data_IF_712132351089
#
_entry.id   IF_712132351089
#
_cell.length_a   1.000
_cell.length_b   1.000
_cell.length_c   1.000
_cell.angle_alpha   90.00
_cell.angle_beta   90.00
_cell.angle_gamma   90.00
#
_symmetry.space_group_name_H-M   'P 1'
#
loop_
_entity.id
_entity.type
_entity.pdbx_description
1 polymer ?
#
# COMPACT_ATOMS: atom_id res chain seq x y z
N UNK A 1 -50.72 -44.67 -44.82
CA UNK A 1 -51.61 -43.30 -44.48
C UNK A 1 -52.23 -43.86 -43.33
N UNK A 2 -51.92 -45.09 -43.14
CA UNK A 2 -52.60 -45.30 -40.78
C UNK A 2 -51.39 -45.05 -40.54
N UNK A 3 -50.02 -45.39 -40.77
CA UNK A 3 -49.07 -45.41 -39.73
C UNK A 3 -48.88 -43.98 -39.22
N UNK A 4 -48.83 -42.55 -40.34
CA UNK A 4 -48.30 -41.53 -40.07
C UNK A 4 -49.49 -41.00 -39.15
N UNK A 5 -50.84 -41.23 -38.96
CA UNK A 5 -52.07 -40.31 -38.11
C UNK A 5 -51.44 -41.37 -37.13
N UNK A 6 -51.37 -42.52 -36.77
CA UNK A 6 -50.79 -42.78 -35.62
C UNK A 6 -49.69 -42.27 -34.61
N UNK A 7 -49.10 -41.64 -35.42
CA UNK A 7 -47.46 -40.99 -34.64
C UNK A 7 -47.89 -39.17 -34.74
N UNK A 8 -49.01 -38.91 -35.16
CA UNK A 8 -49.24 -37.25 -35.17
C UNK A 8 -50.31 -37.52 -33.93
N UNK A 9 -50.61 -38.25 -33.59
CA UNK A 9 -51.88 -38.69 -32.22
C UNK A 9 -51.06 -38.83 -31.28
N UNK A 10 -49.81 -39.62 -31.35
CA UNK A 10 -48.95 -39.90 -30.27
C UNK A 10 -48.37 -38.02 -29.81
N UNK A 11 -47.76 -37.69 -31.06
CA UNK A 11 -46.98 -36.22 -30.80
C UNK A 11 -47.98 -35.21 -30.31
N UNK A 12 -49.48 -35.24 -30.74
CA UNK A 12 -50.06 -34.16 -29.80
C UNK A 12 -50.83 -34.94 -28.63
N UNK A 13 -50.68 -36.01 -28.49
CA UNK A 13 -51.17 -36.68 -26.94
C UNK A 13 -49.64 -36.24 -26.29
N UNK A 14 -48.78 -36.34 -26.63
CA UNK A 14 -47.66 -35.62 -25.81
C UNK A 14 -47.09 -34.39 -25.08
N UNK A 15 -47.70 -33.86 -26.65
CA UNK A 15 -47.52 -31.81 -26.22
C UNK A 15 -48.74 -31.67 -24.98
N UNK A 16 -49.74 -32.23 -25.50
CA UNK A 16 -50.89 -32.02 -24.59
C UNK A 16 -51.14 -32.13 -23.52
N UNK A 17 -49.96 -33.39 -22.87
CA UNK A 17 -49.55 -33.65 -22.01
C UNK A 17 -48.07 -32.74 -20.85
N UNK A 18 -47.65 -32.63 -21.86
CA UNK A 18 -46.55 -31.33 -21.31
C UNK A 18 -47.30 -29.95 -21.08
N UNK A 19 -48.37 -29.82 -21.95
CA UNK A 19 -49.02 -28.29 -21.68
C UNK A 19 -49.66 -28.73 -20.39
N UNK A 20 -50.03 -29.58 -19.50
CA UNK A 20 -50.79 -29.78 -18.32
C UNK A 20 -50.05 -30.32 -17.40
N UNK A 21 -48.55 -30.06 -17.40
CA UNK A 21 -47.84 -30.10 -16.03
C UNK A 21 -47.10 -29.48 -15.69
N UNK A 22 -47.79 -27.87 -16.80
CA UNK A 22 -47.07 -26.39 -16.12
C UNK A 22 -48.02 -26.03 -15.04
N UNK A 23 -48.85 -27.05 -14.00
CA UNK A 23 -49.05 -26.43 -12.87
C UNK A 23 -47.93 -26.49 -11.99
N UNK A 24 -46.93 -25.51 -11.80
CA UNK A 24 -46.92 -24.83 -10.88
C UNK A 24 -47.90 -24.10 -9.85
N UNK A 25 -47.65 -24.94 -8.82
CA UNK A 25 -49.06 -25.09 -7.94
C UNK A 25 -48.51 -23.48 -6.85
N UNK A 26 -49.13 -22.62 -7.37
CA UNK A 26 -48.59 -21.33 -6.49
C UNK A 26 -48.57 -21.19 -5.10
N UNK A 27 -48.86 -22.47 -4.32
CA UNK A 27 -49.04 -22.72 -3.23
C UNK A 27 -47.63 -22.49 -1.95
N UNK A 28 -46.52 -22.38 -3.31
CA UNK A 28 -44.99 -22.36 -2.33
C UNK A 28 -45.30 -20.95 -1.49
N UNK A 29 -45.99 -20.17 -1.09
CA UNK A 29 -46.26 -19.00 -0.43
C UNK A 29 -44.88 -19.16 0.65
N UNK A 30 -43.74 -18.73 0.16
CA UNK A 30 -42.38 -18.70 1.06
C UNK A 30 -42.91 -17.45 2.29
N UNK A 31 -43.08 -18.12 3.52
CA UNK A 31 -43.36 -16.87 4.52
C UNK A 31 -42.25 -16.49 5.07
N UNK A 32 -41.43 -16.12 4.00
CA UNK A 32 -39.86 -15.11 4.23
C UNK A 32 -40.47 -13.53 3.85
N UNK A 33 -40.21 -13.07 4.85
CA UNK A 33 -40.12 -11.47 4.75
C UNK A 33 -39.03 -11.09 4.08
N UNK A 34 -38.82 -10.32 3.05
CA UNK A 34 -37.74 -10.10 1.99
C UNK A 34 -37.79 -8.62 1.77
N UNK A 35 -38.78 -7.70 2.33
CA UNK A 35 -39.22 -6.42 1.85
C UNK A 35 -38.40 -5.36 2.67
N UNK A 36 -37.59 -6.05 3.77
CA UNK A 36 -37.48 -4.83 5.38
C UNK A 36 -36.13 -4.72 4.67
N UNK A 37 -36.08 -3.64 5.22
CA UNK A 37 -34.33 -2.70 5.05
C UNK A 37 -33.67 -2.51 6.25
N UNK A 38 -32.62 -2.75 6.05
CA UNK A 38 -31.36 -3.07 7.25
C UNK A 38 -30.92 -2.15 7.55
N UNK A 39 -30.29 -0.60 6.92
CA UNK A 39 -29.50 0.26 6.94
C UNK A 39 -29.77 0.86 8.24
N UNK A 40 -28.56 0.99 9.01
CA UNK A 40 -27.78 1.98 9.84
C UNK A 40 -27.68 2.79 9.24
N UNK A 41 -28.26 4.06 9.56
CA UNK A 41 -28.58 5.35 9.49
C UNK A 41 -27.89 6.67 10.12
N UNK A 42 -27.41 6.38 11.49
CA UNK A 42 -27.03 7.19 12.34
C UNK A 42 -26.63 5.81 13.66
N UNK A 43 -25.22 6.40 14.23
CA UNK A 43 -24.80 5.73 15.52
C UNK A 43 -23.92 6.38 16.04
N UNK A 44 -23.82 5.86 17.44
CA UNK A 44 -22.58 6.94 17.89
C UNK A 44 -22.53 6.68 19.20
N UNK A 45 -20.99 6.02 19.34
CA UNK A 45 -20.52 5.55 20.57
C UNK A 45 -20.23 6.86 21.93
N UNK A 46 -20.69 6.81 23.33
CA UNK A 46 -20.15 7.86 24.09
C UNK A 46 -21.04 9.54 23.05
N UNK A 47 -19.65 9.51 23.08
CA UNK A 47 -20.03 11.42 22.07
C UNK A 47 -19.94 11.87 21.09
N UNK A 48 -19.54 9.89 20.22
CA UNK A 48 -18.51 10.05 18.63
C UNK A 48 -19.51 9.37 17.79
N UNK A 49 -20.14 10.29 16.96
CA UNK A 49 -20.58 9.77 15.80
C UNK A 49 -20.13 8.96 14.60
N UNK A 50 -20.42 7.95 14.42
CA UNK A 50 -19.94 6.83 13.42
C UNK A 50 -19.74 7.28 11.94
N UNK A 51 -19.18 7.67 11.10
CA UNK A 51 -18.90 7.73 9.46
C UNK A 51 -19.52 6.29 8.84
N UNK A 52 -20.34 6.06 8.51
CA UNK A 52 -20.63 4.55 7.50
C UNK A 52 -20.60 4.69 6.07
N UNK A 53 -19.98 4.06 5.92
CA UNK A 53 -19.47 3.18 4.31
C UNK A 53 -20.76 2.23 3.87
N UNK A 54 -21.64 2.73 3.28
CA UNK A 54 -22.53 1.77 3.03
C UNK A 54 -22.10 0.38 1.95
N UNK A 55 -20.98 0.98 1.08
CA UNK A 55 -20.37 -0.29 0.34
C UNK A 55 -19.75 -1.11 0.99
N UNK A 56 -18.80 -0.24 1.38
CA UNK A 56 -17.97 -1.76 2.43
C UNK A 56 -18.37 -1.96 3.38
N UNK A 57 -19.88 -2.01 4.15
CA UNK A 57 -20.40 -2.15 5.14
C UNK A 57 -19.93 -1.85 6.65
N UNK A 58 -18.71 -0.81 6.48
CA UNK A 58 -18.11 -0.58 7.42
C UNK A 58 -18.48 0.65 8.23
N UNK A 59 -18.38 0.61 9.58
CA UNK A 59 -18.84 2.09 10.09
C UNK A 59 -17.40 3.01 10.93
N UNK A 60 -16.98 3.74 10.90
CA UNK A 60 -15.97 4.38 11.58
C UNK A 60 -15.98 5.40 12.71
N UNK A 61 -15.31 5.14 13.83
CA UNK A 61 -16.15 6.46 14.71
C UNK A 61 -14.26 6.68 15.47
N UNK A 62 -14.09 8.01 14.94
CA UNK A 62 -12.96 8.64 15.33
C UNK A 62 -13.18 8.99 17.08
N UNK A 63 -12.39 8.50 17.60
CA UNK A 63 -11.86 9.28 19.03
C UNK A 63 -10.49 9.93 19.43
N UNK A 64 -10.59 10.71 20.28
CA UNK A 64 -9.20 11.44 20.90
C UNK A 64 -7.60 10.05 21.16
N UNK A 65 -6.77 10.87 20.98
CA UNK A 65 -5.90 9.77 21.20
C UNK A 65 -5.51 9.10 22.62
N UNK A 66 -5.67 9.45 23.45
CA UNK A 66 -6.02 8.76 24.90
C UNK A 66 -7.26 8.44 25.47
N UNK A 67 -8.55 8.02 24.17
CA UNK A 67 -9.69 7.45 25.01
C UNK A 67 -9.76 6.87 25.35
N UNK A 68 -10.57 6.09 26.16
CA UNK A 68 -10.31 4.35 26.68
C UNK A 68 -11.49 4.14 25.86
N UNK A 69 -10.93 2.74 24.88
CA UNK A 69 -11.96 2.16 23.48
C UNK A 69 -12.35 1.22 24.00
N UNK A 70 -11.86 0.72 25.88
CA UNK A 70 -12.54 -0.58 26.42
C UNK A 70 -13.72 -0.53 26.57
N UNK A 71 -14.43 0.52 27.00
CA UNK A 71 -15.74 0.80 27.29
C UNK A 71 -16.34 1.69 26.81
N UNK A 72 -16.84 1.45 25.72
CA UNK A 72 -17.60 2.45 25.16
C UNK A 72 -19.12 2.27 24.87
N UNK A 73 -19.78 3.39 25.46
CA UNK A 73 -21.54 2.75 25.38
C UNK A 73 -22.12 3.01 24.11
N UNK A 74 -23.09 2.61 23.08
CA UNK A 74 -24.04 2.97 22.46
C UNK A 74 -25.13 3.58 22.46
N UNK A 75 -24.76 5.01 22.41
CA UNK A 75 -26.06 5.88 22.84
C UNK A 75 -26.76 6.65 22.41
N UNK A 76 -26.68 6.42 20.74
CA UNK A 76 -27.49 6.35 19.89
C UNK A 76 -27.49 5.52 18.81
N UNK A 77 -28.17 4.68 18.09
CA UNK A 77 -28.45 3.73 16.69
C UNK A 77 -29.78 4.12 16.10
N UNK A 78 -29.57 4.62 15.07
CA UNK A 78 -31.35 4.87 14.25
C UNK A 78 -30.87 4.10 12.77
N UNK A 79 -32.10 2.86 13.01
CA UNK A 79 -31.84 1.93 11.83
C UNK A 79 -33.05 2.23 10.89
N UNK A 80 -33.15 1.66 10.08
CA UNK A 80 -34.55 1.35 9.30
C UNK A 80 -35.42 1.08 9.95
N UNK A 81 -36.59 1.94 9.59
CA UNK A 81 -38.45 1.09 9.82
C UNK A 81 -38.26 -0.60 10.18
N UNK A 82 -38.47 -0.66 11.23
CA UNK A 82 -38.68 -2.39 11.63
C UNK A 82 -37.42 -3.30 11.88
N UNK A 83 -36.69 -2.35 11.19
CA UNK A 83 -35.18 -3.72 11.39
C UNK A 83 -34.62 -2.79 13.35
N UNK A 84 -33.93 -4.16 13.67
CA UNK A 84 -33.37 -4.60 15.15
C UNK A 84 -31.57 -4.87 15.00
N UNK A 85 -31.33 -4.21 15.68
CA UNK A 85 -29.65 -4.68 15.77
C UNK A 85 -29.00 -5.49 16.97
N UNK A 86 -28.03 -6.82 16.65
CA UNK A 86 -27.63 -7.26 17.50
C UNK A 86 -26.71 -6.67 18.74
N UNK A 87 -26.13 -5.57 18.59
CA UNK A 87 -25.87 -4.27 19.88
C UNK A 87 -27.30 -3.18 20.24
N UNK A 88 -27.90 -3.45 21.46
CA UNK A 88 -28.54 -2.52 21.89
C UNK A 88 -28.21 -0.87 22.24
N UNK A 89 -28.91 0.14 22.40
CA UNK A 89 -28.47 1.05 22.68
C UNK A 89 -28.31 0.88 24.64
N UNK A 90 -27.40 1.75 24.84
CA UNK A 90 -27.00 2.02 26.43
C UNK A 90 -26.12 0.42 26.73
N UNK A 91 -25.57 -0.42 25.67
CA UNK A 91 -24.85 -1.55 25.93
C UNK A 91 -23.42 -0.78 25.85
N UNK A 92 -22.35 -1.20 26.68
CA UNK A 92 -20.67 -1.02 26.71
C UNK A 92 -19.81 -2.34 26.31
N UNK A 93 -19.44 -1.55 25.34
CA UNK A 93 -18.34 -2.73 24.26
C UNK A 93 -17.52 -2.27 24.54
N UNK A 94 -16.04 -2.92 24.46
CA UNK A 94 -14.81 -3.14 23.90
C UNK A 94 -14.65 -3.04 22.89
N UNK A 95 -14.14 -1.88 22.18
CA UNK A 95 -13.55 -1.25 21.04
C UNK A 95 -12.06 -1.23 20.39
N UNK A 96 -11.21 -2.29 21.27
CA UNK A 96 -10.06 -2.86 21.08
C UNK A 96 -9.77 -3.27 19.61
N UNK A 97 -11.14 -3.69 19.33
CA UNK A 97 -10.81 -4.61 18.17
C UNK A 97 -12.38 -4.40 17.34
N UNK A 98 -11.83 -4.64 15.82
CA UNK A 98 -13.37 -4.18 14.87
C UNK A 98 -14.18 -5.18 15.90
N UNK A 99 -15.63 -4.59 16.05
CA UNK A 99 -16.83 -5.54 16.61
C UNK A 99 -17.73 -5.63 15.53
N UNK A 100 -18.57 -6.37 15.22
CA UNK A 100 -19.47 -6.74 13.91
C UNK A 100 -21.14 -6.43 14.93
N UNK A 101 -21.55 -5.59 13.76
CA UNK A 101 -22.84 -5.25 14.13
C UNK A 101 -24.13 -5.99 12.76
N UNK A 102 -24.87 -6.86 13.65
CA UNK A 102 -25.60 -7.27 12.80
C UNK A 102 -27.12 -6.74 12.83
N UNK A 103 -27.74 -6.03 11.59
CA UNK A 103 -29.36 -5.51 11.48
C UNK A 103 -29.89 -6.42 10.99
N UNK A 104 -31.31 -6.45 11.46
CA UNK A 104 -32.37 -7.73 11.09
C UNK A 104 -33.72 -7.09 10.78
N UNK A 105 -34.40 -7.58 9.42
CA UNK A 105 -35.48 -6.72 9.43
C UNK A 105 -36.34 -7.89 8.97
N UNK A 106 -37.20 -8.85 9.58
CA UNK A 106 -37.60 -10.03 9.05
C UNK A 106 -36.97 -11.04 8.76
N UNK A 107 -36.55 -11.57 6.89
CA UNK A 107 -35.50 -12.32 7.30
C UNK A 107 -34.64 -11.59 6.49
N UNK A 108 -34.19 -10.68 6.18
CA UNK A 108 -33.43 -10.20 5.76
C UNK A 108 -32.36 -9.84 6.67
N UNK A 109 -31.50 -9.59 7.00
CA UNK A 109 -29.76 -9.31 7.19
C UNK A 109 -28.78 -8.95 7.16
N UNK A 110 -28.41 -7.73 7.71
CA UNK A 110 -26.70 -7.09 7.06
C UNK A 110 -26.01 -7.03 7.73
N UNK A 111 -25.13 -7.22 7.86
CA UNK A 111 -23.58 -7.28 8.61
C UNK A 111 -22.63 -6.33 8.63
N UNK A 112 -22.04 -4.82 9.61
CA UNK A 112 -21.55 -4.03 9.46
C UNK A 112 -20.30 -4.50 10.07
N UNK A 113 -19.11 -3.96 9.92
CA UNK A 113 -17.89 -3.86 11.05
C UNK A 113 -17.63 -2.19 11.52
N UNK A 114 -17.98 -2.75 12.66
CA UNK A 114 -17.76 -1.13 13.46
C UNK A 114 -16.15 -1.23 13.89
N UNK A 115 -15.15 -0.10 13.62
CA UNK A 115 -13.95 0.09 14.01
C UNK A 115 -13.98 1.65 14.26
N UNK A 116 -13.46 1.14 15.77
CA UNK A 116 -12.93 2.86 16.71
C UNK A 116 -11.45 3.03 16.13
N UNK A 117 -11.60 4.22 15.81
CA UNK A 117 -9.87 4.55 15.40
C UNK A 117 -9.40 5.56 16.17
N UNK A 118 -8.31 5.75 16.93
CA UNK A 118 -7.87 7.41 17.54
C UNK A 118 -7.26 8.10 16.81
N UNK A 119 -7.65 9.43 17.05
CA UNK A 119 -7.35 10.55 16.17
C UNK A 119 -5.71 9.96 16.52
N UNK A 120 -4.98 10.20 15.33
CA UNK A 120 -3.24 10.65 15.28
C UNK A 120 -2.86 11.50 14.58
N UNK A 121 -1.97 12.22 15.28
CA UNK A 121 -0.77 13.51 14.61
C UNK A 121 0.59 12.90 14.69
N UNK A 122 1.04 12.61 13.30
CA UNK A 122 2.24 11.61 12.77
C UNK A 122 2.64 12.17 11.84
N UNK A 123 4.19 12.35 12.04
CA UNK A 123 4.78 12.82 10.95
C UNK A 123 5.35 11.48 10.29
N UNK A 124 5.23 11.43 9.46
CA UNK A 124 5.05 9.83 8.37
C UNK A 124 6.81 10.23 7.88
N UNK A 125 6.85 10.73 7.11
CA UNK A 125 8.54 10.68 6.75
C UNK A 125 8.84 12.13 6.80
N UNK A 126 9.97 12.41 6.63
CA UNK A 126 11.07 13.75 6.80
C UNK A 126 12.14 13.53 5.98
N UNK A 127 12.39 14.61 5.21
CA UNK A 127 13.72 15.49 4.33
C UNK A 127 13.85 16.40 4.55
N UNK A 128 15.14 16.58 4.62
CA UNK A 128 15.95 18.03 4.25
C UNK A 128 16.45 18.85 3.03
N UNK A 129 15.92 19.49 2.72
CA UNK A 129 16.31 20.18 1.04
C UNK A 129 15.86 18.93 -0.27
N UNK A 130 14.98 18.10 0.10
CA UNK A 130 14.35 17.01 -0.49
C UNK A 130 15.18 15.71 -0.70
N UNK A 131 16.60 15.95 -0.48
CA UNK A 131 17.44 14.57 -0.25
C UNK A 131 18.06 14.29 0.66
N UNK A 132 17.67 14.42 1.68
CA UNK A 132 18.41 14.25 3.16
C UNK A 132 17.70 13.58 3.77
N UNK A 133 17.48 12.31 3.85
CA UNK A 133 16.33 11.54 4.69
C UNK A 133 16.84 11.66 5.79
N UNK A 134 15.32 11.45 6.67
CA UNK A 134 14.95 11.44 8.32
C UNK A 134 14.72 10.53 8.82
N UNK A 135 15.07 9.87 9.56
CA UNK A 135 15.21 8.37 10.21
C UNK A 135 13.75 8.42 11.15
N UNK A 136 12.36 8.73 11.06
CA UNK A 136 11.56 9.14 12.11
C UNK A 136 11.37 7.93 12.78
N UNK A 137 11.58 7.85 13.90
CA UNK A 137 10.95 7.17 15.09
C UNK A 137 9.72 7.28 15.80
N UNK A 138 9.10 6.74 15.56
CA UNK A 138 7.21 6.88 15.76
C UNK A 138 7.32 6.49 17.41
N UNK A 139 8.23 5.63 17.73
CA UNK A 139 7.70 5.64 19.80
C UNK A 139 8.54 6.42 20.26
N UNK A 140 10.31 7.04 20.04
CA UNK A 140 10.96 8.06 20.69
C UNK A 140 10.49 9.40 20.26
N UNK A 141 9.39 9.79 19.20
CA UNK A 141 9.07 10.86 18.62
C UNK A 141 10.64 11.56 18.42
N UNK A 142 10.85 11.17 17.63
CA UNK A 142 12.62 11.92 17.29
C UNK A 142 12.67 11.64 15.89
N UNK A 143 13.51 12.55 15.49
CA UNK A 143 14.13 12.54 13.85
C UNK A 143 14.89 12.75 13.54
N UNK A 144 16.22 11.91 13.31
CA UNK A 144 17.04 12.09 12.66
C UNK A 144 18.16 12.00 11.55
N UNK A 145 18.59 13.15 11.57
CA UNK A 145 19.24 13.63 9.80
C UNK A 145 20.52 13.41 9.82
N UNK A 146 21.35 12.54 8.86
CA UNK A 146 22.40 13.03 8.81
C UNK A 146 22.65 13.96 7.50
N UNK A 147 23.97 14.92 7.44
CA UNK A 147 23.74 15.89 6.05
C UNK A 147 25.37 15.71 5.97
N UNK A 148 25.87 15.94 4.42
CA UNK A 148 27.62 15.86 4.62
C UNK A 148 28.24 17.18 5.16
N UNK A 149 29.21 17.15 5.28
CA UNK A 149 30.14 17.63 6.46
C UNK A 149 30.03 19.08 5.96
N UNK A 150 29.95 19.44 4.36
CA UNK A 150 30.01 20.64 3.48
C UNK A 150 28.42 21.71 3.74
N UNK A 151 27.57 20.83 4.33
CA UNK A 151 26.23 21.64 4.36
C UNK A 151 25.55 22.35 5.15
N UNK A 152 25.79 23.61 5.07
CA UNK A 152 25.12 24.81 5.53
C UNK A 152 24.23 24.57 6.54
N UNK A 153 23.98 23.99 7.92
CA UNK A 153 23.09 23.51 8.56
C UNK A 153 22.15 24.68 9.26
N UNK A 154 22.25 26.02 8.81
CA UNK A 154 21.88 26.94 9.65
C UNK A 154 20.17 27.11 8.50
N UNK A 155 20.06 26.65 7.32
CA UNK A 155 19.01 26.81 6.40
C UNK A 155 18.97 26.00 5.89
N UNK A 156 17.96 25.09 6.24
CA UNK A 156 17.66 23.65 5.63
C UNK A 156 16.51 23.79 5.43
N UNK A 157 15.78 23.27 4.66
CA UNK A 157 14.49 23.25 3.71
C UNK A 157 13.55 22.27 4.12
N UNK A 158 12.59 21.63 5.55
CA UNK A 158 12.20 20.47 5.74
C UNK A 158 10.75 19.94 5.00
N UNK A 159 10.94 19.33 4.27
CA UNK A 159 9.38 18.40 4.00
C UNK A 159 9.06 16.93 4.54
N UNK A 160 7.69 16.81 4.32
CA UNK A 160 7.77 16.11 5.18
C UNK A 160 6.06 15.32 4.66
N UNK A 161 5.41 13.87 5.15
CA UNK A 161 4.36 13.64 4.80
C UNK A 161 3.96 13.06 6.54
N UNK A 162 2.81 13.47 6.48
CA UNK A 162 2.02 13.49 7.98
C UNK A 162 0.98 12.54 7.81
N UNK A 163 0.00 11.68 8.93
CA UNK A 163 -0.95 11.42 9.19
C UNK A 163 -2.08 12.20 8.15
N UNK A 164 -3.57 10.98 7.81
CA UNK A 164 -4.72 12.37 7.25
C UNK A 164 -5.33 13.13 8.50
N UNK A 165 -5.58 14.25 7.78
CA UNK A 165 -5.66 15.45 8.25
C UNK A 165 -5.13 16.37 9.24
N UNK A 166 -3.58 15.75 9.77
CA UNK A 166 -2.67 16.21 10.39
C UNK A 166 -2.04 17.47 9.83
N UNK A 167 -1.77 18.53 10.84
CA UNK A 167 -1.22 19.87 10.82
C UNK A 167 0.96 19.56 11.32
N UNK A 168 1.23 20.61 11.00
CA UNK A 168 2.89 20.11 11.67
C UNK A 168 3.10 21.76 11.33
N UNK A 169 3.37 21.94 12.90
CA UNK A 169 4.48 23.22 12.99
C UNK A 169 6.18 23.25 13.50
N UNK A 170 6.70 23.71 13.02
CA UNK A 170 7.16 24.73 11.52
C UNK A 170 6.52 23.90 9.98
N UNK A 171 5.85 24.57 9.71
CA UNK A 171 5.61 24.20 8.07
C UNK A 171 6.34 23.33 6.98
N UNK A 172 6.02 22.44 6.20
CA UNK A 172 6.39 22.16 5.17
C UNK A 172 6.70 23.11 4.00
N UNK A 173 8.31 23.05 3.88
CA UNK A 173 8.64 23.73 2.98
C UNK A 173 9.64 25.12 3.84
N UNK A 174 9.25 25.48 5.01
CA UNK A 174 10.01 26.21 5.71
C UNK A 174 11.37 25.86 5.89
N UNK A 175 12.01 27.29 6.04
CA UNK A 175 13.55 27.37 6.63
C UNK A 175 13.83 27.42 8.23
N UNK A 176 14.97 26.23 8.74
CA UNK A 176 14.80 26.12 9.60
C UNK A 176 16.50 26.74 10.07
N UNK A 177 17.06 26.64 11.13
CA UNK A 177 18.62 26.57 11.47
C UNK A 177 18.50 25.39 12.31
N UNK A 178 19.20 24.30 12.34
CA UNK A 178 19.45 22.91 12.71
C UNK A 178 20.71 23.06 13.20
N UNK A 179 21.46 24.31 13.88
CA UNK A 179 22.58 24.24 14.85
C UNK A 179 22.31 23.41 16.28
N UNK A 180 21.11 23.39 16.06
CA UNK A 180 20.49 22.91 17.92
C UNK A 180 18.90 21.91 17.36
N UNK A 181 18.39 21.22 18.12
CA UNK A 181 17.96 20.27 17.73
C UNK A 181 15.99 20.78 17.63
N UNK A 182 15.42 21.04 16.74
CA UNK A 182 14.32 22.14 16.29
C UNK A 182 13.30 21.28 16.59
N UNK A 183 11.75 20.97 16.97
CA UNK A 183 11.30 20.65 17.33
C UNK A 183 9.35 20.95 16.47
N UNK A 184 9.33 19.99 15.76
CA UNK A 184 8.16 19.82 14.68
C UNK A 184 7.09 19.24 15.48
N UNK A 185 6.08 20.18 15.40
CA UNK A 185 4.87 19.64 16.47
C UNK A 185 3.66 19.25 15.26
N UNK A 186 3.46 18.07 15.39
CA UNK A 186 2.34 17.47 14.31
C UNK A 186 0.82 17.62 15.37
N UNK A 187 -0.57 18.00 15.10
CA UNK A 187 -1.65 18.07 15.35
C UNK A 187 -2.56 17.83 14.53
N UNK A 188 -3.47 16.88 15.38
CA UNK A 188 -4.93 16.77 14.51
C UNK A 188 -5.86 16.65 15.50
N UNK A 189 -6.76 17.30 15.38
CA UNK A 189 -8.04 17.79 16.60
C UNK A 189 -7.55 17.50 17.70
N UNK A 190 -7.25 16.61 18.98
CA UNK A 190 -7.15 17.01 20.31
C UNK A 190 -5.94 15.99 20.09
N UNK A 191 -5.42 15.31 19.34
CA UNK A 191 -3.98 14.67 19.25
C UNK A 191 -2.63 16.23 19.09
N UNK A 192 -1.64 15.95 19.65
CA UNK A 192 -1.02 16.52 19.90
C UNK A 192 0.72 16.02 19.84
N UNK A 193 1.69 15.84 19.13
CA UNK A 193 2.94 14.95 18.94
C UNK A 193 4.33 15.88 18.40
N UNK A 194 4.86 16.09 19.45
CA UNK A 194 6.00 17.05 19.16
C UNK A 194 7.46 16.04 18.68
N UNK A 195 7.71 16.25 17.68
CA UNK A 195 8.80 15.17 17.40
C UNK A 195 9.96 16.06 17.28
N UNK A 196 11.09 15.24 18.21
CA UNK A 196 12.59 16.70 17.72
C UNK A 196 13.42 15.73 17.12
N UNK A 197 13.59 16.66 16.03
CA UNK A 197 14.36 16.86 14.91
C UNK A 197 15.82 17.14 15.04
N UNK A 198 17.19 16.25 14.98
CA UNK A 198 18.34 16.39 15.40
C UNK A 198 19.16 16.26 13.70
N UNK A 199 20.08 17.01 13.22
CA UNK A 199 20.66 16.76 12.34
C UNK A 199 22.05 16.95 12.96
N UNK A 200 22.85 15.75 12.20
CA UNK A 200 24.14 15.91 12.02
C UNK A 200 24.90 15.72 11.01
N UNK A 201 26.02 16.21 10.93
CA UNK A 201 26.68 16.29 10.12
C UNK A 201 27.93 14.97 9.85
N UNK A 202 28.09 14.20 8.62
CA UNK A 202 28.36 13.42 8.65
C UNK A 202 29.28 12.63 7.12
N UNK A 203 29.85 11.61 6.72
CA UNK A 203 29.39 10.79 5.63
C UNK A 203 28.91 10.37 4.92
N UNK A 204 27.70 11.46 4.15
CA UNK A 204 26.94 10.80 3.31
C UNK A 204 27.12 10.17 2.14
N UNK A 205 27.12 9.23 1.88
CA UNK A 205 27.55 9.00 0.22
C UNK A 205 26.66 8.73 -0.94
N UNK A 206 26.71 9.29 -2.14
CA UNK A 206 26.01 8.98 -3.07
C UNK A 206 25.48 7.37 -3.52
N UNK A 207 24.28 7.17 -3.86
CA UNK A 207 24.07 6.22 -4.19
C UNK A 207 23.02 6.88 -5.16
N UNK A 208 22.54 5.42 -6.45
CA UNK A 208 22.39 5.58 -7.44
C UNK A 208 21.37 4.31 -7.58
N UNK A 209 19.74 4.10 -7.72
CA UNK A 209 18.95 3.67 -8.39
C UNK A 209 18.96 3.29 -10.11
N UNK A 210 19.28 2.49 -10.39
CA UNK A 210 19.46 2.20 -12.10
C UNK A 210 17.84 0.95 -12.53
N UNK A 211 17.42 1.94 -13.28
CA UNK A 211 15.71 1.69 -13.74
C UNK A 211 16.02 1.76 -15.10
N UNK A 212 14.77 0.77 -15.85
CA UNK A 212 14.46 0.83 -17.58
C UNK A 212 14.07 1.88 -18.00
N UNK A 213 13.24 2.82 -17.29
CA UNK A 213 12.54 3.84 -17.95
C UNK A 213 13.51 5.24 -17.42
N UNK A 214 13.17 6.65 -18.12
CA UNK A 214 13.50 7.86 -17.62
C UNK A 214 13.34 8.37 -16.60
N UNK A 215 12.77 7.87 -15.72
CA UNK A 215 12.08 8.36 -14.19
C UNK A 215 11.00 6.99 -13.46
N UNK A 216 11.11 7.10 -12.37
CA UNK A 216 10.51 6.43 -11.65
C UNK A 216 9.14 6.18 -11.84
N UNK A 217 8.42 7.22 -12.25
CA UNK A 217 7.27 7.58 -12.50
C UNK A 217 6.86 6.74 -13.43
N UNK A 218 7.62 6.74 -14.97
CA UNK A 218 7.24 5.88 -15.71
C UNK A 218 7.87 4.34 -15.63
N UNK A 219 8.41 4.00 -14.67
CA UNK A 219 8.77 2.59 -14.54
C UNK A 219 7.15 2.00 -14.58
N UNK A 220 7.12 0.37 -15.74
CA UNK A 220 6.30 0.18 -15.72
C UNK A 220 5.67 -1.15 -14.97
N UNK A 221 7.22 -1.71 -14.23
CA UNK A 221 6.77 -2.85 -13.21
C UNK A 221 6.84 -2.05 -12.10
N UNK A 222 5.87 -2.55 -11.52
CA UNK A 222 4.96 -2.42 -9.81
C UNK A 222 6.13 -2.66 -8.95
N UNK A 223 7.31 -3.75 -9.04
CA UNK A 223 7.98 -3.93 -7.94
C UNK A 223 9.69 -3.35 -8.46
N UNK A 224 9.67 -3.14 -9.78
CA UNK A 224 10.70 -1.95 -9.84
C UNK A 224 10.49 -0.72 -9.56
N UNK A 225 9.46 0.08 -9.42
CA UNK A 225 8.63 0.84 -9.22
C UNK A 225 8.67 1.24 -7.75
N UNK A 226 8.46 -0.03 -6.98
CA UNK A 226 8.28 0.33 -5.49
C UNK A 226 9.91 0.68 -5.30
N UNK A 227 10.47 -0.70 -5.70
CA UNK A 227 11.88 -0.73 -5.03
C UNK A 227 12.64 0.72 -5.21
N UNK A 228 12.47 1.33 -6.37
CA UNK A 228 13.06 2.67 -6.85
C UNK A 228 12.36 4.06 -5.87
N UNK A 229 11.23 3.75 -5.83
CA UNK A 229 10.39 4.55 -4.87
C UNK A 229 11.15 4.61 -3.21
N UNK A 230 10.81 3.45 -3.08
CA UNK A 230 11.78 3.33 -1.92
C UNK A 230 13.08 3.83 -1.15
N UNK A 231 13.78 3.86 -2.37
CA UNK A 231 15.12 4.00 -2.42
C UNK A 231 15.45 5.73 -1.93
N UNK A 232 14.49 6.22 -2.89
CA UNK A 232 13.85 7.48 -2.86
C UNK A 232 14.00 7.86 -1.68
N UNK A 233 12.95 7.46 -1.15
CA UNK A 233 12.46 7.87 0.46
C UNK A 233 13.17 7.06 1.68
N UNK A 234 14.31 6.65 1.83
CA UNK A 234 15.04 6.26 2.51
C UNK A 234 16.30 6.06 2.45
N UNK A 235 16.89 6.54 1.54
CA UNK A 235 18.27 6.44 1.54
C UNK A 235 19.10 8.10 1.00
N UNK A 236 19.20 8.99 1.76
CA UNK A 236 19.42 10.10 1.73
C UNK A 236 20.95 10.16 0.36
N UNK A 237 20.63 11.22 -0.17
CA UNK A 237 21.82 11.07 -1.73
C UNK A 237 21.72 10.11 -2.31
N UNK A 238 20.63 9.56 -2.33
CA UNK A 238 20.38 8.58 -3.58
C UNK A 238 19.70 9.39 -5.01
N UNK A 239 19.70 9.06 -6.29
CA UNK A 239 19.36 9.33 -7.48
C UNK A 239 19.05 8.38 -7.83
N UNK A 240 17.82 8.50 -9.13
CA UNK A 240 17.40 7.80 -10.03
C UNK A 240 18.13 7.85 -10.94
N UNK A 241 18.62 6.82 -11.48
CA UNK A 241 19.30 7.12 -13.24
C UNK A 241 19.07 6.03 -14.20
N UNK A 242 18.60 6.57 -15.23
CA UNK A 242 18.27 5.47 -16.37
C UNK A 242 19.53 4.42 -17.40
N UNK A 243 19.01 3.50 -17.81
CA UNK A 243 20.19 2.83 -18.29
C UNK A 243 20.52 3.45 -19.75
N UNK A 244 19.06 4.16 -20.13
CA UNK A 244 19.65 4.76 -21.37
C UNK A 244 20.48 6.53 -21.16
N UNK A 245 20.43 6.63 -20.12
CA UNK A 245 21.22 7.83 -19.75
C UNK A 245 22.73 7.71 -19.94
N UNK A 246 23.06 6.50 -18.95
CA UNK A 246 24.54 5.36 -19.11
C UNK A 246 24.87 5.60 -20.19
N UNK A 247 24.18 5.12 -21.25
CA UNK A 247 24.33 4.31 -22.50
C UNK A 247 25.05 6.01 -23.29
N UNK A 248 24.02 6.61 -22.90
CA UNK A 248 23.88 8.31 -23.68
C UNK A 248 25.40 9.25 -23.17
N UNK A 249 25.96 8.78 -22.04
CA UNK A 249 26.70 9.12 -21.73
C UNK A 249 26.60 10.21 -20.54
N UNK A 250 25.42 10.74 -20.51
CA UNK A 250 25.19 11.43 -19.49
C UNK A 250 25.41 11.75 -18.05
N UNK A 251 25.49 10.29 -17.63
CA UNK A 251 25.39 9.72 -16.04
C UNK A 251 27.02 9.15 -15.86
N UNK A 252 27.51 10.21 -15.09
CA UNK A 252 28.81 9.48 -14.62
C UNK A 252 28.88 8.63 -13.28
N UNK A 253 29.05 6.86 -13.37
CA UNK A 253 29.02 6.20 -12.63
C UNK A 253 29.63 6.24 -11.47
N UNK A 254 31.07 6.97 -11.71
CA UNK A 254 32.22 7.51 -10.30
C UNK A 254 31.80 7.84 -9.53
N UNK A 255 30.53 8.87 -9.61
CA UNK A 255 29.95 9.45 -8.61
C UNK A 255 29.34 8.79 -7.68
N UNK A 256 29.17 7.48 -7.64
CA UNK A 256 28.08 6.31 -6.84
C UNK A 256 29.10 5.72 -6.20
N UNK A 257 28.83 5.34 -5.19
CA UNK A 257 29.35 4.57 -4.22
C UNK A 257 29.02 3.40 -4.28
N UNK A 258 27.66 3.05 -4.53
CA UNK A 258 26.35 1.81 -5.07
C UNK A 258 25.43 1.85 -5.36
N UNK A 259 25.44 1.20 -6.71
CA UNK A 259 23.75 1.50 -7.39
C UNK A 259 23.44 0.20 -7.44
N UNK A 260 22.15 0.28 -7.28
CA UNK A 260 20.96 -0.90 -6.82
C UNK A 260 20.29 -0.90 -8.64
N UNK A 261 19.99 -2.12 -8.97
CA UNK A 261 19.02 -2.57 -9.88
C UNK A 261 18.30 -3.33 -9.21
N UNK A 262 17.23 -3.52 -9.70
CA UNK A 262 16.15 -4.68 -8.94
C UNK A 262 15.62 -4.32 -10.23
N UNK A 263 15.33 -5.68 -11.08
CA UNK A 263 14.74 -6.42 -12.48
C UNK A 263 13.67 -7.50 -12.21
N UNK A 264 12.21 -6.74 -12.74
CA UNK A 264 11.15 -7.68 -12.36
C UNK A 264 10.58 -7.35 -13.97
N UNK A 265 10.28 -8.96 -14.43
CA UNK A 265 9.90 -9.38 -15.24
C UNK A 265 8.22 -10.36 -15.35
N UNK A 266 7.21 -10.75 -15.87
CA UNK A 266 6.30 -11.10 -15.71
C UNK A 266 6.68 -12.69 -17.09
N UNK A 267 7.54 -12.41 -17.63
CA UNK A 267 7.28 -13.87 -19.16
C UNK A 267 8.51 -14.95 -18.50
N UNK A 268 8.21 -15.58 -17.50
CA UNK A 268 9.41 -16.83 -17.12
C UNK A 268 9.79 -16.75 -16.32
N UNK A 269 10.89 -17.57 -16.54
CA UNK A 269 11.64 -17.83 -15.73
C UNK A 269 13.37 -17.57 -15.64
N UNK A 270 13.82 -16.70 -17.15
CA UNK A 270 14.77 -16.67 -17.63
C UNK A 270 14.73 -15.08 -18.75
N UNK A 271 13.55 -14.04 -17.91
CA UNK A 271 13.66 -13.01 -19.17
C UNK A 271 14.85 -12.46 -19.12
N UNK A 272 15.12 -11.90 -20.79
CA UNK A 272 16.27 -11.16 -21.31
C UNK A 272 16.20 -10.09 -20.57
N UNK A 273 17.47 -9.51 -20.52
CA UNK A 273 17.85 -8.24 -19.90
C UNK A 273 17.45 -7.34 -21.34
N UNK A 274 17.27 -6.35 -20.61
CA UNK A 274 16.50 -5.33 -21.25
C UNK A 274 17.95 -4.20 -22.32
N UNK A 275 17.41 -3.88 -23.34
CA UNK A 275 18.65 -3.78 -24.21
C UNK A 275 19.92 -2.51 -23.75
N UNK A 276 18.88 -2.01 -23.34
CA UNK A 276 19.95 -0.70 -22.54
C UNK A 276 20.87 -1.39 -21.70
N UNK A 277 20.29 -2.14 -20.84
CA UNK A 277 21.05 -2.42 -19.61
C UNK A 277 22.50 -3.82 -20.23
N UNK A 278 22.15 -4.00 -21.47
CA UNK A 278 22.78 -4.77 -22.32
C UNK A 278 24.04 -4.04 -22.72
N UNK A 279 23.56 -3.17 -23.05
CA UNK A 279 24.37 -1.70 -24.00
C UNK A 279 25.41 -0.84 -22.84
N UNK A 280 24.95 -1.05 -21.72
CA UNK A 280 25.60 -0.20 -20.90
C UNK A 280 26.70 -1.25 -19.95
N UNK A 281 27.13 -2.40 -20.32
CA UNK A 281 27.82 -3.40 -19.70
C UNK A 281 28.99 -2.97 -19.37
N UNK A 282 29.78 -2.50 -20.27
CA UNK A 282 30.99 -1.99 -20.50
C UNK A 282 31.45 -1.03 -19.66
N UNK A 283 30.45 0.15 -19.54
CA UNK A 283 30.44 1.25 -18.12
C UNK A 283 30.02 0.84 -17.19
N UNK A 284 29.19 -0.35 -16.40
CA UNK A 284 29.11 -0.63 -15.15
C UNK A 284 30.59 -1.77 -14.88
N UNK A 285 31.29 -2.64 -16.32
CA UNK A 285 32.61 -3.45 -15.98
C UNK A 285 33.84 -2.31 -15.32
N UNK A 286 33.85 -0.94 -15.92
CA UNK A 286 34.76 -0.26 -15.29
C UNK A 286 33.93 0.64 -14.21
N UNK A 287 33.09 0.82 -13.98
CA UNK A 287 32.72 1.21 -12.78
C UNK A 287 32.91 -0.22 -11.36
N UNK A 288 32.29 -1.09 -11.79
CA UNK A 288 32.77 -2.34 -10.82
C UNK A 288 34.51 -2.49 -10.65
N UNK A 289 34.93 -2.20 -11.60
CA UNK A 289 36.53 -2.66 -11.48
C UNK A 289 37.15 -1.77 -10.84
N UNK A 290 36.82 -0.39 -10.94
CA UNK A 290 36.95 0.96 -10.26
C UNK A 290 36.68 0.81 -8.65
N UNK A 291 36.05 -0.18 -8.52
CA UNK A 291 35.63 -0.20 -6.78
C UNK A 291 33.97 -0.03 -6.58
N UNK A 292 33.39 0.42 -7.25
CA UNK A 292 32.20 0.63 -7.26
C UNK A 292 30.99 -0.75 -6.44
N UNK A 293 29.98 -0.50 -6.25
CA UNK A 293 29.60 -1.74 -5.57
C UNK A 293 27.98 -1.80 -6.45
N UNK A 294 27.78 -2.66 -6.47
CA UNK A 294 26.67 -3.70 -7.32
C UNK A 294 25.42 -4.11 -6.54
N UNK A 295 24.50 -3.22 -5.92
CA UNK A 295 23.19 -4.61 -5.41
C UNK A 295 22.24 -4.88 -6.73
N UNK A 296 22.21 -6.33 -7.04
CA UNK A 296 21.57 -6.65 -8.09
C UNK A 296 20.05 -7.74 -7.38
N UNK A 297 18.67 -7.53 -7.58
CA UNK A 297 18.07 -8.22 -7.15
C UNK A 297 17.02 -8.75 -8.14
N UNK A 298 16.72 -9.79 -7.60
CA UNK A 298 15.58 -10.47 -8.78
C UNK A 298 16.22 -11.02 -10.05
N UNK A 299 15.72 -10.94 -11.56
CA UNK A 299 16.23 -11.14 -12.28
C UNK A 299 17.46 -10.09 -13.08
N UNK A 300 17.86 -9.06 -12.06
CA UNK A 300 19.01 -8.08 -12.12
C UNK A 300 20.23 -9.10 -11.77
N UNK A 301 20.04 -10.13 -11.17
CA UNK A 301 21.28 -10.73 -11.04
C UNK A 301 22.14 -11.76 -12.12
N UNK A 302 21.38 -11.40 -13.13
CA UNK A 302 21.75 -12.52 -14.61
C UNK A 302 22.90 -11.74 -14.97
N UNK A 303 23.02 -10.14 -14.39
CA UNK A 303 23.92 -9.13 -15.52
C UNK A 303 25.03 -9.61 -14.76
N UNK A 304 25.33 -10.28 -13.63
CA UNK A 304 27.05 -10.77 -13.20
C UNK A 304 27.31 -11.51 -13.97
N UNK A 305 27.12 -12.72 -14.98
CA UNK A 305 27.64 -12.59 -16.11
C UNK A 305 28.10 -11.82 -17.40
N UNK A 306 27.04 -10.80 -17.75
CA UNK A 306 27.25 -9.64 -19.04
C UNK A 306 28.95 -9.12 -18.27
N UNK A 307 28.83 -8.80 -16.87
CA UNK A 307 29.70 -8.27 -16.36
C UNK A 307 31.24 -9.08 -16.08
N UNK A 308 31.08 -10.24 -16.26
CA UNK A 308 32.02 -11.14 -16.24
C UNK A 308 32.18 -11.26 -14.71
N UNK A 309 31.57 -11.39 -14.08
CA UNK A 309 31.99 -11.06 -12.67
C UNK A 309 31.58 -12.97 -12.00
N UNK A 310 30.85 -13.26 -12.64
CA UNK A 310 30.92 -14.96 -12.71
C UNK A 310 30.88 -15.07 -14.37
N UNK A 311 31.10 -17.21 -14.00
CA UNK A 311 30.98 -17.47 -15.15
C UNK A 311 29.42 -17.89 -15.37
N UNK A 312 29.12 -18.54 -16.67
CA UNK A 312 27.64 -18.35 -16.93
C UNK A 312 27.05 -20.25 -16.10
N UNK A 313 27.96 -20.63 -15.48
CA UNK A 313 27.37 -22.21 -14.66
C UNK A 313 26.97 -21.54 -13.77
N UNK A 314 27.66 -20.54 -13.17
CA UNK A 314 27.24 -19.81 -11.77
C UNK A 314 26.32 -19.03 -11.74
N UNK A 315 25.66 -18.36 -12.85
CA UNK A 315 24.53 -17.56 -13.01
C UNK A 315 23.26 -18.21 -12.27
N UNK A 316 22.61 -17.79 -11.29
CA UNK A 316 21.41 -18.09 -10.35
C UNK A 316 20.28 -18.02 -11.65
N UNK A 317 19.72 -19.52 -11.59
CA UNK A 317 18.79 -20.07 -12.04
C UNK A 317 17.87 -19.48 -11.60
N UNK A 318 16.53 -19.05 -11.74
CA UNK A 318 15.24 -18.18 -11.25
C UNK A 318 14.28 -19.08 -11.08
N UNK A 319 14.64 -20.42 -11.43
CA UNK A 319 13.49 -21.30 -11.03
C UNK A 319 13.22 -21.52 -9.79
N UNK A 320 12.03 -22.16 -9.22
CA UNK A 320 11.80 -22.33 -7.89
C UNK A 320 13.07 -23.82 -7.24
N UNK A 321 13.88 -23.60 -7.08
CA UNK A 321 14.55 -24.46 -5.94
C UNK A 321 15.76 -24.81 -7.45
N UNK A 322 16.97 -25.49 -6.71
CA UNK A 322 18.15 -26.30 -7.56
C UNK A 322 17.08 -26.98 -8.42
N UNK A 323 17.20 -27.04 -9.77
CA UNK A 323 17.25 -28.05 -10.77
C UNK A 323 17.81 -29.07 -10.47
N UNK A 324 17.49 -30.62 -9.84
CA UNK A 324 17.92 -31.76 -9.80
C UNK A 324 19.77 -32.57 -10.73
N UNK A 325 19.25 -31.30 -11.65
CA UNK A 325 20.71 -32.16 -12.93
C UNK A 325 22.06 -30.65 -12.36
N UNK A 326 21.97 -29.87 -11.62
CA UNK A 326 22.54 -28.99 -11.47
C UNK A 326 23.74 -29.61 -10.18
N UNK A 327 25.45 -29.54 -10.81
CA UNK A 327 26.09 -30.08 -9.76
C UNK A 327 26.29 -29.17 -8.64
#
# INVERSE_FOLDING_TARGET
>A
MKSIIKQLYIILLVTVACLTATGCSDDFKSNLRLDGDVWVNAIKLDAYAGTIDYQNKTIVVGVPYDYDVTRMAVTEMNLSEGATASIAIGETIDFSLPVSLTVKNGDVQMSYTITVKRDEAKILTFKLNDTYVGKVDQLSKTISVVVPLTVDITQLKATFAVSDGATVTPASGSIQDFTNPVTYTATYRSAVTPYVVTVTQGNVIPTAFVGTASSVSQLTSPEEKAAAQWMMDNISMSEYISFKDIVDGKVDLGKYTAIWWHFHADNGDNPPLPDDAKAAVEKFKVYYQNGGNLLLTRYATFYIKDLSIAKDECVPNNSWGRNEDSP
#
